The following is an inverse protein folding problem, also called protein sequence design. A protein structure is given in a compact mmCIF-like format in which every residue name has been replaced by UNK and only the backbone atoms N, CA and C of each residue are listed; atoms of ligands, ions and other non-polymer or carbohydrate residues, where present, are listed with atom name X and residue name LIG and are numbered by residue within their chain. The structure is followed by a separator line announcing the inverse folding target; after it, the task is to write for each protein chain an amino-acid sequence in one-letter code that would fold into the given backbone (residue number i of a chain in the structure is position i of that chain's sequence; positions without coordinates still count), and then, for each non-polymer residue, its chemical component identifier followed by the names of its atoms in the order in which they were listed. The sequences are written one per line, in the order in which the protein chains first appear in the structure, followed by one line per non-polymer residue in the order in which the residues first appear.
data_IF_415596476725
#
_entry.id   IF_415596476725
#
_cell.length_a   1.000
_cell.length_b   1.000
_cell.length_c   1.000
_cell.angle_alpha   90.00
_cell.angle_beta   90.00
_cell.angle_gamma   90.00
#
_symmetry.space_group_name_H-M   'P 1'
#
loop_
_entity.id
_entity.type
_entity.pdbx_description
1 polymer ?
#
# COMPACT_ATOMS: atom_id res chain seq x y z
N UNK A 1 2.77 13.88 -1.97
CA UNK A 1 1.93 13.84 -3.35
C UNK A 1 2.46 13.28 -4.52
N UNK A 2 3.66 13.92 -5.18
CA UNK A 2 3.61 13.87 -6.50
C UNK A 2 4.77 12.24 -6.65
N UNK A 3 5.95 12.15 -5.60
CA UNK A 3 6.89 11.20 -5.60
C UNK A 3 6.17 10.04 -5.63
N UNK A 4 5.59 9.78 -4.25
CA UNK A 4 4.41 8.27 -4.43
C UNK A 4 4.05 7.70 -5.72
N UNK A 5 2.99 9.04 -5.85
CA UNK A 5 2.43 8.78 -7.35
C UNK A 5 3.19 8.38 -8.29
N UNK A 6 4.50 8.96 -8.73
CA UNK A 6 5.88 8.24 -9.66
C UNK A 6 6.29 7.10 -9.33
N UNK A 7 6.86 6.72 -7.87
CA UNK A 7 7.06 5.40 -7.66
C UNK A 7 5.67 4.34 -8.48
N UNK A 8 4.43 4.66 -8.10
CA UNK A 8 3.60 4.12 -8.57
C UNK A 8 3.30 3.91 -10.13
N UNK A 9 3.69 4.75 -10.96
CA UNK A 9 3.73 4.63 -11.94
C UNK A 9 4.62 4.92 -12.98
N UNK A 10 5.96 4.39 -12.95
CA UNK A 10 7.39 4.42 -13.37
C UNK A 10 7.84 3.06 -12.85
N UNK A 11 7.55 1.87 -13.82
CA UNK A 11 8.08 0.74 -13.93
C UNK A 11 9.63 0.65 -13.43
N UNK A 12 10.31 0.10 -12.77
CA UNK A 12 11.07 -0.41 -12.05
C UNK A 12 11.63 -1.22 -11.91
N UNK A 13 12.25 -2.08 -12.66
CA UNK A 13 12.81 -2.92 -13.05
C UNK A 13 13.82 -3.85 -11.97
N UNK A 14 14.33 -2.80 -11.37
CA UNK A 14 15.40 -3.12 -10.00
C UNK A 14 14.49 -2.89 -8.59
N UNK A 15 13.15 -2.67 -8.63
CA UNK A 15 12.24 -2.31 -7.47
C UNK A 15 10.38 -2.38 -8.41
N UNK A 16 9.78 -3.55 -8.66
CA UNK A 16 9.06 -3.80 -9.14
C UNK A 16 7.57 -3.34 -7.96
N UNK A 17 8.46 -3.79 -6.34
CA UNK A 17 7.50 -3.33 -5.40
C UNK A 17 7.46 -1.64 -4.72
N UNK A 18 6.44 -1.10 -4.58
CA UNK A 18 6.51 -0.07 -4.01
C UNK A 18 5.94 -0.10 -2.26
N UNK A 19 6.48 0.79 -1.37
CA UNK A 19 5.89 0.79 -0.27
C UNK A 19 6.33 2.11 0.49
N UNK A 20 5.26 2.01 1.72
CA UNK A 20 4.35 3.04 2.26
C UNK A 20 4.93 2.83 3.46
N UNK A 21 5.63 3.01 5.00
CA UNK A 21 5.25 2.87 6.16
C UNK A 21 5.34 4.46 7.11
N UNK A 22 3.99 3.89 7.34
CA UNK A 22 3.49 5.32 9.02
C UNK A 22 4.16 5.42 10.11
N UNK A 23 4.22 6.30 10.80
CA UNK A 23 4.70 6.48 12.05
C UNK A 23 4.37 5.11 13.22
N UNK A 24 3.66 4.52 12.63
CA UNK A 24 3.15 3.31 13.74
C UNK A 24 3.89 1.97 13.22
N UNK A 25 4.61 1.90 12.32
CA UNK A 25 5.28 0.72 11.85
C UNK A 25 4.23 0.07 10.87
N UNK A 26 3.46 0.29 10.69
CA UNK A 26 2.38 0.31 9.30
C UNK A 26 2.63 0.30 7.96
N UNK A 27 2.87 -0.50 7.32
CA UNK A 27 3.87 -0.85 5.86
C UNK A 27 2.44 -1.30 5.09
N UNK A 28 2.19 -0.21 3.75
CA UNK A 28 1.41 -0.85 2.88
C UNK A 28 2.34 -1.22 1.53
N UNK A 29 2.34 -2.10 0.97
CA UNK A 29 3.24 -2.89 -0.05
C UNK A 29 2.47 -2.87 -1.64
N UNK A 30 3.01 -2.83 -2.63
CA UNK A 30 2.34 -2.34 -3.99
C UNK A 30 3.01 -2.96 -5.08
N UNK A 31 2.94 -3.86 -5.89
CA UNK A 31 3.71 -4.60 -6.08
C UNK A 31 3.04 -4.46 -8.06
N UNK A 32 4.13 -4.55 -8.86
CA UNK A 32 3.59 -3.95 -10.61
C UNK A 32 2.41 -4.71 -10.89
N UNK A 33 1.77 -6.32 -10.09
CA UNK A 33 0.95 -6.60 -10.69
C UNK A 33 -0.77 -6.55 -10.03
N UNK A 34 0.02 -5.41 -9.11
CA UNK A 34 -1.92 -4.90 -8.48
C UNK A 34 -1.92 -6.00 -6.79
N UNK A 35 -0.96 -6.21 -6.50
CA UNK A 35 -0.76 -7.09 -5.17
C UNK A 35 -0.49 -6.18 -4.27
N UNK A 36 -1.60 -5.88 -3.24
CA UNK A 36 -1.88 -5.12 -2.19
C UNK A 36 -1.36 -5.90 -1.11
N UNK A 37 -0.25 -5.60 0.27
CA UNK A 37 -0.04 -6.51 0.59
C UNK A 37 -0.34 -4.79 2.35
N UNK A 38 -0.79 -5.37 2.94
CA UNK A 38 -0.65 -4.19 4.26
C UNK A 38 -0.14 -4.99 5.61
N UNK A 39 1.14 -4.70 6.20
CA UNK A 39 1.78 -5.37 7.43
C UNK A 39 2.01 -4.14 8.09
N UNK A 40 1.98 -4.75 9.59
CA UNK A 40 1.44 -4.05 10.94
C UNK A 40 2.05 -4.69 11.86
N UNK A 41 2.41 -4.22 13.21
CA UNK A 41 3.29 -4.96 14.61
C UNK A 41 1.74 -5.86 15.34
N UNK A 42 1.71 -6.88 15.45
CA UNK A 42 0.63 -7.12 16.32
C UNK A 42 -0.51 -7.85 15.65
N UNK A 43 -0.70 -7.65 14.30
CA UNK A 43 -1.97 -8.43 13.25
C UNK A 43 -1.25 -9.05 12.29
N UNK A 44 -1.69 -10.13 11.81
CA UNK A 44 -1.57 -11.01 10.53
C UNK A 44 -1.18 -9.82 9.50
N UNK A 45 -0.25 -10.42 8.63
CA UNK A 45 -0.44 -9.68 6.91
C UNK A 45 -1.56 -10.28 6.52
N UNK A 46 -2.26 -8.96 5.35
CA UNK A 46 -3.31 -8.94 4.01
C UNK A 46 -2.71 -8.84 3.30
N UNK A 47 -3.50 -9.39 2.18
CA UNK A 47 -3.01 -9.15 1.02
C UNK A 47 -4.28 -9.19 0.12
N UNK A 48 -4.00 -8.39 -1.49
CA UNK A 48 -5.15 -8.38 -1.98
C UNK A 48 -4.94 -8.37 -3.41
N UNK A 49 -5.44 -9.05 -4.03
CA UNK A 49 -4.82 -8.71 -5.58
C UNK A 49 -5.98 -8.14 -6.37
N UNK A 50 -5.25 -8.17 -8.12
CA UNK A 50 -6.33 -6.93 -8.68
C UNK A 50 -6.49 -6.17 -8.53
N UNK A 51 -5.98 -5.13 -7.21
CA UNK A 51 -5.55 -3.52 -7.29
C UNK A 51 -4.99 -2.50 -8.23
N UNK A 52 -6.04 -1.71 -8.49
CA UNK A 52 -5.35 -1.10 -9.72
C UNK A 52 -4.50 0.77 -8.93
N UNK A 53 -3.82 1.13 -9.78
CA UNK A 53 -3.04 2.37 -9.30
C UNK A 53 -3.37 3.55 -8.38
N UNK A 54 -4.88 3.79 -8.56
CA UNK A 54 -6.05 4.93 -7.78
C UNK A 54 -6.30 4.32 -6.67
N UNK A 55 -6.85 3.06 -6.66
CA UNK A 55 -7.06 1.92 -5.60
C UNK A 55 -5.51 2.05 -4.34
N UNK A 56 -4.08 1.74 -4.90
CA UNK A 56 -3.49 1.47 -4.22
C UNK A 56 -3.16 3.13 -3.74
N UNK A 57 -2.58 4.20 -4.53
CA UNK A 57 -2.70 5.22 -4.30
C UNK A 57 -3.94 5.67 -2.89
N UNK A 58 -5.14 5.81 -2.95
CA UNK A 58 -5.81 5.93 -1.85
C UNK A 58 -5.64 5.03 -0.90
N UNK A 59 -5.42 3.93 -0.76
CA UNK A 59 -4.89 3.39 0.92
C UNK A 59 -3.07 3.57 1.35
N UNK A 60 -2.37 4.20 0.40
CA UNK A 60 -1.68 5.04 0.96
C UNK A 60 -2.18 6.45 1.38
N UNK A 61 -3.11 7.31 0.83
CA UNK A 61 -3.74 8.40 1.42
C UNK A 61 -4.16 8.25 2.97
N UNK A 62 -4.97 6.57 2.47
CA UNK A 62 -5.66 6.48 4.43
C UNK A 62 -4.23 6.57 5.54
N UNK A 63 -3.06 5.31 4.55
CA UNK A 63 -1.89 4.88 6.28
C UNK A 63 -1.35 6.24 6.29
N UNK A 64 -1.09 7.84 5.43
CA UNK A 64 -0.64 8.66 5.90
C UNK A 64 -1.27 9.83 6.40
N UNK A 65 -2.68 9.28 6.84
CA UNK A 65 -3.79 9.65 7.46
C UNK A 65 -3.55 9.11 9.28
N UNK A 66 -2.84 8.20 9.10
CA UNK A 66 -2.90 7.42 10.25
C UNK A 66 -4.02 6.48 10.35
N UNK A 67 -5.02 6.42 9.15
CA UNK A 67 -5.69 5.22 9.46
C UNK A 67 -5.67 4.04 8.26
N UNK A 68 -5.05 3.36 9.53
CA UNK A 68 -4.65 2.10 8.91
C UNK A 68 -5.67 0.90 9.30
N UNK A 69 -7.13 0.97 10.34
CA UNK A 69 -8.09 0.15 11.02
C UNK A 69 -8.65 0.60 8.93
N UNK A 70 -8.90 1.00 8.10
CA UNK A 70 -9.34 1.44 7.18
C UNK A 70 -9.15 0.88 6.09
N UNK A 71 -7.79 0.53 6.30
CA UNK A 71 -6.35 0.19 5.08
C UNK A 71 -6.87 -1.28 5.30
N UNK A 72 -7.03 -1.81 6.19
CA UNK A 72 -7.13 -2.83 7.24
C UNK A 72 -8.43 -3.39 6.42
N UNK A 73 -9.85 -2.83 6.94
CA UNK A 73 -10.94 -2.72 6.61
C UNK A 73 -10.81 -3.13 5.26
N UNK A 74 -10.45 -2.64 3.89
CA UNK A 74 -10.61 -2.70 2.78
C UNK A 74 -9.63 -3.59 2.07
N UNK A 75 -8.52 -3.89 2.39
CA UNK A 75 -7.95 -5.33 2.74
C UNK A 75 -8.82 -6.83 2.70
N UNK A 76 -9.72 -6.49 3.78
CA UNK A 76 -10.36 -7.67 3.80
C UNK A 76 -12.02 -8.12 3.33
N UNK A 77 -12.21 -7.19 3.09
CA UNK A 77 -13.28 -7.31 2.48
C UNK A 77 -13.69 -7.74 1.05
#
# INVERSE_FOLDING_TARGET
MKAALVELSVPDEEHPDTWLTDEKDCTVIVDEKGVVTLSQPGRPRIQRVGVNHEQALRLWLLLQQGKADEVHAWLAA
#
